data_IF_815129490457
#
_entry.id   IF_815129490457
#
_cell.length_a   1.000
_cell.length_b   1.000
_cell.length_c   1.000
_cell.angle_alpha   90.00
_cell.angle_beta   90.00
_cell.angle_gamma   90.00
#
_symmetry.space_group_name_H-M   'P 1'
#
loop_
_entity.id
_entity.type
_entity.pdbx_description
1 polymer ?
#
# COMPACT_ATOMS: atom_id res chain seq x y z
N UNK A 1 21.68 -6.40 -8.04
CA UNK A 1 21.65 -7.82 -8.31
C UNK A 1 19.79 -8.43 -8.83
N UNK A 2 20.27 -8.59 -9.82
CA UNK A 2 19.42 -9.06 -10.78
C UNK A 2 18.53 -9.87 -11.11
N UNK A 3 17.23 -10.50 -10.73
CA UNK A 3 16.51 -11.67 -10.78
C UNK A 3 15.95 -12.21 -10.00
N UNK A 4 14.57 -12.05 -9.67
CA UNK A 4 14.12 -13.36 -9.77
C UNK A 4 12.43 -12.73 -8.96
N UNK A 5 11.44 -12.06 -9.65
CA UNK A 5 9.57 -11.75 -8.76
C UNK A 5 9.05 -11.95 -9.72
N UNK A 6 9.05 -13.05 -11.40
CA UNK A 6 8.10 -13.19 -12.01
C UNK A 6 6.95 -13.99 -11.67
N UNK A 7 6.56 -14.73 -10.80
CA UNK A 7 5.73 -15.73 -10.34
C UNK A 7 4.88 -15.06 -9.42
N UNK A 8 4.75 -14.11 -8.84
CA UNK A 8 4.22 -13.64 -7.54
C UNK A 8 2.74 -12.70 -7.47
N UNK A 9 2.62 -12.22 -8.71
CA UNK A 9 1.82 -11.41 -9.05
C UNK A 9 0.69 -11.73 -10.25
N UNK A 10 -0.91 -11.06 -9.13
CA UNK A 10 -1.78 -12.05 -9.93
C UNK A 10 -2.40 -10.30 -10.11
N UNK A 11 -2.51 -10.39 -11.45
CA UNK A 11 -3.64 -9.58 -12.33
C UNK A 11 -5.21 -9.74 -12.06
N UNK A 12 -5.67 -8.30 -10.92
CA UNK A 12 -6.93 -8.00 -10.81
C UNK A 12 -7.67 -8.02 -12.05
N UNK A 13 -8.31 -9.20 -12.27
CA UNK A 13 -9.25 -9.03 -14.02
C UNK A 13 -10.31 -7.91 -13.30
N UNK A 14 -10.73 -6.94 -13.91
CA UNK A 14 -11.62 -6.02 -14.44
C UNK A 14 -12.51 -5.07 -13.15
N UNK A 15 -12.26 -3.88 -13.09
CA UNK A 15 -13.56 -2.61 -12.85
C UNK A 15 -12.74 -2.15 -13.51
N UNK A 16 -13.86 -1.15 -14.87
CA UNK A 16 -13.54 0.18 -15.14
C UNK A 16 -14.74 1.18 -14.71
N UNK A 17 -15.05 2.44 -14.98
CA UNK A 17 -13.95 3.52 -15.69
C UNK A 17 -13.48 5.29 -15.27
N UNK A 18 -13.36 6.07 -16.25
CA UNK A 18 -12.49 7.19 -15.98
C UNK A 18 -13.61 8.09 -15.95
N UNK A 19 -12.91 8.88 -14.42
CA UNK A 19 -13.73 10.95 -14.10
C UNK A 19 -11.93 11.12 -14.48
N UNK A 20 -11.75 12.78 -14.61
CA UNK A 20 -10.72 13.48 -14.41
C UNK A 20 -11.06 14.24 -13.73
N UNK A 21 -10.57 14.62 -12.62
CA UNK A 21 -9.84 16.24 -12.69
C UNK A 21 -8.61 16.46 -11.59
N UNK A 22 -7.44 16.52 -11.55
CA UNK A 22 -6.31 17.54 -11.61
C UNK A 22 -6.12 18.09 -9.88
N UNK A 23 -6.88 17.72 -8.88
CA UNK A 23 -6.64 18.24 -7.69
C UNK A 23 -5.95 17.88 -6.43
N UNK A 24 -5.15 17.84 -6.01
CA UNK A 24 -4.06 17.58 -4.82
C UNK A 24 -4.62 18.14 -3.27
N UNK A 25 -5.38 16.65 -2.82
CA UNK A 25 -5.33 17.39 -1.11
C UNK A 25 -4.35 17.60 -0.46
N UNK A 26 -3.98 18.76 0.28
CA UNK A 26 -3.65 18.96 1.29
C UNK A 26 -3.22 18.07 2.32
N UNK A 27 -2.10 16.84 2.75
CA UNK A 27 -1.84 15.71 3.75
C UNK A 27 -0.68 15.86 4.40
N UNK A 28 0.05 17.19 4.51
CA UNK A 28 1.35 16.96 5.33
C UNK A 28 1.71 17.47 6.69
N UNK A 29 0.05 16.23 7.52
CA UNK A 29 0.39 16.18 9.19
C UNK A 29 0.46 14.99 10.04
N UNK A 30 1.56 14.58 10.20
CA UNK A 30 1.66 13.13 11.38
C UNK A 30 0.47 14.19 12.77
N UNK A 31 -0.60 13.32 12.97
CA UNK A 31 -0.70 14.37 14.37
C UNK A 31 0.18 13.71 15.28
N UNK A 32 -0.20 14.32 16.58
CA UNK A 32 0.89 14.70 17.60
C UNK A 32 0.07 13.40 18.57
N UNK A 33 0.50 12.56 19.12
CA UNK A 33 0.31 11.21 19.90
C UNK A 33 1.41 10.40 20.74
N UNK A 34 1.04 9.32 21.61
CA UNK A 34 1.17 8.23 21.89
C UNK A 34 1.01 7.24 21.23
N UNK A 35 2.05 6.66 19.85
CA UNK A 35 1.31 5.53 19.01
C UNK A 35 1.06 4.24 19.53
N UNK A 36 0.05 3.01 19.96
CA UNK A 36 0.71 1.98 19.88
C UNK A 36 1.81 1.36 19.31
N UNK A 37 2.14 1.45 18.22
CA UNK A 37 3.66 1.39 17.54
C UNK A 37 5.30 1.39 18.39
N UNK A 38 4.80 3.05 19.40
CA UNK A 38 5.87 3.21 20.08
C UNK A 38 5.64 2.57 21.34
N UNK A 39 4.92 1.89 21.73
CA UNK A 39 4.71 1.33 22.86
C UNK A 39 3.67 0.13 22.75
N UNK A 40 5.37 -1.44 23.09
CA UNK A 40 4.77 -2.87 23.07
C UNK A 40 4.11 -3.11 24.05
N UNK A 41 3.30 -2.61 24.93
CA UNK A 41 3.27 -3.36 26.46
C UNK A 41 1.48 -2.87 26.05
N UNK A 42 1.28 -2.08 24.89
CA UNK A 42 -0.50 -1.70 24.69
C UNK A 42 -1.30 -2.97 24.47
N UNK A 43 -2.00 -3.72 25.15
CA UNK A 43 -2.61 -4.64 25.20
C UNK A 43 -3.97 -4.21 24.19
N UNK A 44 -3.83 -4.27 22.47
CA UNK A 44 -4.88 -3.93 21.74
C UNK A 44 -5.97 -4.86 21.85
N UNK A 45 -7.57 -4.38 22.22
CA UNK A 45 -8.57 -4.89 21.65
C UNK A 45 -8.89 -4.30 20.51
N UNK A 46 -9.58 -5.14 19.66
CA UNK A 46 -10.20 -4.84 18.30
C UNK A 46 -11.27 -3.53 18.07
N UNK A 47 -11.18 -2.73 18.26
CA UNK A 47 -12.15 -1.84 17.93
C UNK A 47 -13.36 -1.28 17.06
N UNK A 48 -14.32 -1.23 17.74
CA UNK A 48 -15.81 -1.34 16.99
C UNK A 48 -16.18 0.13 15.93
N UNK A 49 -14.45 0.81 15.79
CA UNK A 49 -14.58 1.97 15.20
C UNK A 49 -13.20 2.18 14.65
N UNK A 50 -13.52 2.99 13.15
CA UNK A 50 -12.32 3.66 12.79
C UNK A 50 -11.12 4.11 13.68
N UNK A 51 -9.76 4.06 13.11
CA UNK A 51 -8.69 3.63 13.71
C UNK A 51 -8.54 5.58 14.64
N UNK A 52 -8.44 5.81 15.68
CA UNK A 52 -7.99 6.91 16.76
C UNK A 52 -6.79 7.85 15.98
N UNK A 53 -6.96 8.75 15.40
CA UNK A 53 -5.64 9.78 14.67
C UNK A 53 -6.22 10.31 13.29
N UNK A 54 -6.60 9.64 12.17
CA UNK A 54 -6.65 10.57 11.06
C UNK A 54 -8.34 11.48 11.25
N UNK A 55 -7.92 12.90 11.12
CA UNK A 55 -9.43 13.99 10.65
C UNK A 55 -9.68 13.70 9.44
N UNK A 56 -8.88 13.20 8.87
CA UNK A 56 -8.74 13.20 7.15
C UNK A 56 -9.14 12.01 6.77
N UNK A 57 -9.64 11.32 7.50
CA UNK A 57 -10.65 9.97 7.02
C UNK A 57 -11.52 10.12 6.19
N UNK A 58 -12.82 11.75 6.47
CA UNK A 58 -13.74 11.68 6.07
C UNK A 58 -14.02 12.60 4.44
N UNK A 59 -12.75 13.21 4.53
CA UNK A 59 -12.32 14.09 3.27
C UNK A 59 -12.19 13.37 1.72
N UNK A 60 -12.69 12.23 1.74
CA UNK A 60 -11.79 11.09 0.71
C UNK A 60 -13.10 10.20 0.28
N UNK A 61 -13.99 10.20 1.18
CA UNK A 61 -15.17 9.55 0.67
C UNK A 61 -15.74 9.74 -0.61
N UNK A 62 -15.90 8.92 -1.37
CA UNK A 62 -16.82 9.97 -3.00
C UNK A 62 -17.75 10.27 -2.62
N UNK A 63 -18.49 11.10 -3.42
CA UNK A 63 -20.16 10.87 -3.11
C UNK A 63 -21.30 10.22 -2.79
N UNK A 64 -20.80 8.47 -2.79
CA UNK A 64 -21.17 7.54 -2.78
C UNK A 64 -21.05 7.08 -1.11
N UNK A 65 -20.02 7.67 -0.74
CA UNK A 65 -19.72 6.73 0.29
C UNK A 65 -18.70 6.17 0.63
N UNK A 66 -18.55 5.22 -0.80
CA UNK A 66 -17.25 4.01 -0.65
C UNK A 66 -16.14 5.09 -1.29
N UNK A 67 -14.90 4.20 -0.86
CA UNK A 67 -13.34 4.52 -0.98
C UNK A 67 -13.37 4.25 -2.69
N UNK A 68 -13.40 5.14 -3.75
CA UNK A 68 -12.88 4.83 -5.19
C UNK A 68 -11.36 4.38 -5.10
N UNK A 69 -11.15 2.70 -5.31
CA UNK A 69 -9.92 2.13 -5.56
C UNK A 69 -9.23 2.90 -6.41
N UNK A 70 -10.02 3.49 -7.61
CA UNK A 70 -9.20 3.92 -8.97
C UNK A 70 -8.31 5.42 -8.65
N UNK A 71 -9.55 6.36 -7.93
CA UNK A 71 -8.67 7.43 -7.68
C UNK A 71 -7.70 7.04 -6.36
N UNK A 72 -7.22 6.14 -5.44
CA UNK A 72 -6.87 6.05 -4.52
C UNK A 72 -4.84 5.88 -5.44
N UNK A 73 -5.08 4.63 -6.64
CA UNK A 73 -4.32 4.96 -7.49
C UNK A 73 -4.14 5.71 -8.36
N UNK A 74 -4.64 6.70 -9.10
CA UNK A 74 -4.56 8.08 -9.34
C UNK A 74 -3.38 8.83 -8.38
N UNK A 75 -4.01 8.77 -6.92
CA UNK A 75 -3.29 10.11 -5.89
C UNK A 75 -1.79 9.28 -6.03
N UNK A 76 -1.80 7.95 -5.89
CA UNK A 76 -0.57 7.28 -5.46
C UNK A 76 0.75 7.27 -7.06
N UNK A 77 0.00 7.26 -7.96
CA UNK A 77 0.71 7.49 -9.26
C UNK A 77 1.15 9.21 -9.41
N UNK A 78 0.22 9.60 -9.61
CA UNK A 78 0.36 11.46 -9.25
C UNK A 78 1.67 11.69 -8.19
N UNK A 79 1.47 11.44 -7.38
CA UNK A 79 2.74 11.71 -6.26
C UNK A 79 4.15 11.33 -6.36
N UNK A 80 3.97 10.04 -6.85
CA UNK A 80 5.36 9.10 -7.42
C UNK A 80 5.74 9.99 -8.46
N UNK A 81 4.98 10.01 -9.81
CA UNK A 81 4.97 11.23 -10.88
C UNK A 81 5.98 12.75 -10.40
N UNK A 82 5.14 12.76 -9.13
CA UNK A 82 5.93 14.22 -8.60
C UNK A 82 7.03 14.39 -7.96
N UNK A 83 7.43 12.70 -7.35
CA UNK A 83 8.54 12.55 -7.21
C UNK A 83 9.82 12.35 -8.17
N UNK A 84 9.52 11.67 -9.28
CA UNK A 84 10.08 11.23 -9.97
C UNK A 84 11.37 11.75 -10.41
N UNK A 85 12.49 11.37 -10.69
CA UNK A 85 13.45 12.21 -11.34
C UNK A 85 13.37 12.96 -12.13
N UNK A 86 14.13 14.52 -12.66
CA UNK A 86 13.63 14.77 -14.35
C UNK A 86 13.97 14.12 -15.36
N UNK A 87 12.66 14.21 -16.06
CA UNK A 87 12.47 13.52 -17.50
C UNK A 87 12.21 11.97 -17.53
N UNK A 88 12.26 11.21 -16.20
CA UNK A 88 11.21 10.38 -16.05
C UNK A 88 9.96 10.36 -15.96
N UNK A 89 9.30 9.28 -17.09
CA UNK A 89 7.88 9.79 -17.28
C UNK A 89 7.12 8.11 -16.87
N UNK A 90 7.99 6.68 -17.45
CA UNK A 90 7.75 5.92 -17.16
C UNK A 90 8.79 5.10 -16.31
N UNK A 91 7.96 4.65 -15.21
CA UNK A 91 8.44 3.59 -13.82
C UNK A 91 7.60 2.43 -13.73
N UNK A 92 7.93 2.02 -12.41
CA UNK A 92 7.21 0.68 -11.44
C UNK A 92 7.43 0.76 -10.20
N UNK A 93 5.92 1.10 -9.94
CA UNK A 93 6.33 1.31 -8.48
C UNK A 93 5.95 -0.14 -7.96
N UNK A 94 6.40 -0.09 -6.72
CA UNK A 94 6.34 -1.25 -5.72
C UNK A 94 5.83 -0.47 -4.19
N UNK A 95 4.72 -0.73 -3.75
CA UNK A 95 4.26 -0.85 -2.29
C UNK A 95 4.75 -2.57 -1.41
N UNK A 96 5.06 -2.58 -0.31
CA UNK A 96 5.00 -3.63 0.78
C UNK A 96 4.60 -3.06 1.76
N UNK A 97 3.11 -3.76 2.37
CA UNK A 97 2.62 -3.53 3.06
C UNK A 97 2.23 -4.14 4.10
N UNK A 98 2.34 -4.20 5.69
CA UNK A 98 1.89 -4.72 6.60
C UNK A 98 0.93 -3.90 8.11
N UNK A 99 0.18 -4.20 8.56
CA UNK A 99 -0.84 -3.58 9.37
C UNK A 99 -1.41 -2.66 8.62
N UNK A 100 -1.21 -1.20 9.52
CA UNK A 100 -1.96 -0.04 9.43
C UNK A 100 -0.93 1.14 8.55
N UNK A 101 0.18 0.68 9.26
CA UNK A 101 1.64 1.93 9.36
C UNK A 101 2.82 1.24 8.28
N UNK A 102 3.05 0.36 8.73
CA UNK A 102 4.04 -0.22 8.21
C UNK A 102 3.96 -0.53 6.69
N UNK A 103 4.45 0.90 6.15
CA UNK A 103 4.34 0.46 4.78
C UNK A 103 6.47 1.13 4.30
N UNK A 104 7.21 0.39 3.26
CA UNK A 104 7.64 0.52 2.06
C UNK A 104 6.99 1.17 0.63
N UNK A 105 7.78 2.01 0.45
CA UNK A 105 8.08 1.84 -1.20
C UNK A 105 8.77 2.72 -1.99
N UNK A 106 8.88 1.62 -3.35
CA UNK A 106 10.53 2.13 -3.97
C UNK A 106 9.83 2.26 -5.60
N UNK A 107 10.44 2.77 -6.34
CA UNK A 107 10.16 3.11 -7.64
C UNK A 107 11.29 2.51 -8.59
N UNK A 108 11.35 1.80 -9.70
CA UNK A 108 12.12 1.44 -10.54
C UNK A 108 12.05 2.35 -11.99
N UNK A 109 12.99 2.96 -12.60
CA UNK A 109 12.58 3.20 -14.10
C UNK A 109 14.34 3.18 -14.67
N UNK A 110 13.50 3.12 -16.16
CA UNK A 110 14.51 3.36 -17.02
C UNK A 110 14.38 4.56 -17.92
N UNK A 111 15.85 5.16 -18.68
CA UNK A 111 15.84 6.31 -19.18
C UNK A 111 15.65 5.75 -20.49
N UNK A 112 15.47 7.00 -21.40
CA UNK A 112 15.43 6.82 -22.95
C UNK A 112 17.00 6.78 -23.48
N UNK A 113 18.00 6.91 -22.54
CA UNK A 113 19.64 6.64 -23.17
C UNK A 113 20.00 5.01 -22.10
N UNK A 114 19.06 4.40 -21.71
CA UNK A 114 19.03 2.86 -21.36
C UNK A 114 19.77 2.94 -20.07
N UNK A 115 19.73 4.06 -18.84
CA UNK A 115 19.76 4.33 -17.74
C UNK A 115 18.98 4.01 -16.97
N UNK A 116 19.42 2.98 -15.82
CA UNK A 116 18.28 2.52 -14.85
C UNK A 116 18.32 2.64 -13.64
N UNK A 117 17.28 3.19 -12.52
CA UNK A 117 17.51 3.48 -11.69
C UNK A 117 16.82 3.35 -10.22
N UNK A 118 16.50 3.77 -8.91
CA UNK A 118 15.07 3.72 -8.23
C UNK A 118 14.91 4.70 -7.37
N UNK A 119 14.20 5.32 -6.87
CA UNK A 119 13.63 6.32 -6.39
C UNK A 119 12.49 6.26 -5.26
N UNK A 120 12.55 6.86 -4.27
CA UNK A 120 11.87 6.46 -2.76
C UNK A 120 10.63 7.22 -2.88
N UNK A 121 9.49 7.07 -3.38
CA UNK A 121 8.32 8.28 -3.77
C UNK A 121 7.85 8.48 -1.93
N UNK A 122 7.73 9.56 -2.28
CA UNK A 122 7.03 10.18 -0.97
C UNK A 122 5.63 9.83 -1.07
N UNK A 123 5.23 8.57 -0.55
CA UNK A 123 3.72 8.51 -0.81
C UNK A 123 3.04 8.12 0.38
N UNK A 124 1.76 9.26 0.12
CA UNK A 124 0.94 9.39 1.59
C UNK A 124 0.52 8.00 2.03
N UNK A 125 0.91 7.47 2.45
CA UNK A 125 0.63 6.10 3.69
C UNK A 125 -1.39 5.72 3.19
N UNK A 126 -2.12 6.80 3.64
CA UNK A 126 -3.37 6.65 3.53
C UNK A 126 -3.55 6.54 2.24
N UNK A 127 -3.38 6.62 1.26
CA UNK A 127 -3.76 6.34 -0.36
C UNK A 127 -3.55 4.85 -0.35
N UNK A 128 -2.54 4.48 0.12
CA UNK A 128 -2.42 3.29 0.11
C UNK A 128 -3.16 2.12 1.17
N UNK A 129 -3.56 2.86 2.45
CA UNK A 129 -4.51 1.96 3.25
C UNK A 129 -5.93 2.40 2.88
N UNK A 130 -6.69 2.91 2.47
CA UNK A 130 -7.99 3.68 1.53
C UNK A 130 -7.74 1.98 0.11
N UNK A 131 -6.49 2.17 -0.51
CA UNK A 131 -7.01 0.94 -1.76
C UNK A 131 -7.04 -0.31 -1.20
N UNK A 132 -5.99 -0.46 -0.22
CA UNK A 132 -6.42 -2.01 1.03
C UNK A 132 -7.60 -2.23 0.71
N UNK A 133 -8.15 -1.36 2.00
CA UNK A 133 -9.66 -0.91 2.81
C UNK A 133 -10.85 -1.58 1.05
N UNK A 134 -10.49 -0.69 -0.16
CA UNK A 134 -11.60 -0.81 -1.09
C UNK A 134 -11.40 -2.46 -1.58
N UNK A 135 -10.03 -2.89 -1.47
CA UNK A 135 -10.51 -3.94 -2.42
C UNK A 135 -9.88 -5.47 -0.99
N UNK A 136 -10.24 -5.03 -0.32
CA UNK A 136 -10.40 -5.62 0.93
C UNK A 136 -11.48 -7.25 0.38
N UNK A 137 -10.49 -8.04 0.74
CA UNK A 137 -11.95 -9.45 0.19
C UNK A 137 -11.79 -9.58 1.49
N UNK A 138 -13.33 -10.10 1.97
CA UNK A 138 -13.73 -10.68 3.27
C UNK A 138 -13.25 -12.57 3.17
N UNK A 139 -12.74 -12.61 4.34
CA UNK A 139 -11.97 -14.25 4.33
C UNK A 139 -10.93 -14.64 4.06
N UNK A 140 -10.67 -13.75 2.92
CA UNK A 140 -9.35 -13.94 2.24
C UNK A 140 -8.15 -12.47 2.44
N UNK A 141 -8.32 -11.56 2.94
CA UNK A 141 -7.71 -10.11 3.51
C UNK A 141 -7.55 -9.42 2.63
N UNK A 142 -6.69 -8.61 3.03
CA UNK A 142 -5.74 -7.20 1.79
C UNK A 142 -4.51 -8.33 1.60
N UNK A 143 -4.41 -7.15 0.17
CA UNK A 143 -2.86 -7.43 -0.25
C UNK A 143 -1.84 -6.98 0.51
N UNK A 144 -0.36 -8.02 0.57
CA UNK A 144 0.46 -7.12 0.82
C UNK A 144 1.14 -6.79 0.24
N UNK A 145 1.23 -6.65 -1.17
CA UNK A 145 2.40 -6.11 -1.89
C UNK A 145 2.03 -5.43 -3.46
N UNK A 146 1.80 -4.34 -4.09
CA UNK A 146 1.32 -3.97 -4.99
C UNK A 146 2.22 -3.21 -5.93
N UNK A 147 2.43 -3.75 -7.35
CA UNK A 147 3.54 -3.35 -8.20
C UNK A 147 2.51 -2.81 -9.23
N UNK A 148 2.52 -1.70 -9.23
CA UNK A 148 1.74 -0.33 -10.20
C UNK A 148 3.48 -0.31 -11.46
N UNK A 149 2.78 -0.27 -12.86
CA UNK A 149 3.67 -0.47 -14.09
C UNK A 149 2.57 1.39 -14.50
N UNK A 150 3.66 2.21 -14.82
CA UNK A 150 3.27 3.23 -15.53
C UNK A 150 4.01 3.67 -16.85
N UNK A 151 3.37 3.89 -17.58
CA UNK A 151 3.67 4.05 -19.04
C UNK A 151 3.99 5.55 -19.04
N UNK A 152 4.59 6.13 -20.69
CA UNK A 152 5.22 7.39 -20.53
C UNK A 152 4.30 8.17 -20.94
N UNK A 153 3.01 7.76 -21.59
CA UNK A 153 1.90 8.54 -21.89
C UNK A 153 0.78 8.68 -21.06
N UNK A 154 1.14 8.16 -19.10
CA UNK A 154 0.19 7.99 -18.05
C UNK A 154 -0.58 7.28 -18.01
N UNK A 155 -0.64 6.13 -18.73
CA UNK A 155 -1.64 4.77 -18.56
C UNK A 155 -0.37 4.00 -17.24
N UNK A 156 -1.43 3.60 -16.75
CA UNK A 156 -0.53 2.22 -15.61
C UNK A 156 -1.95 1.34 -15.40
N UNK A 157 -0.96 0.38 -15.06
CA UNK A 157 -1.28 -0.74 -14.72
C UNK A 157 -1.83 -1.37 -13.39
N UNK A 158 -1.84 -2.20 -12.59
CA UNK A 158 -2.19 -2.49 -10.96
C UNK A 158 -1.82 -4.16 -10.84
N UNK A 159 -1.08 -4.37 -10.16
CA UNK A 159 -1.05 -6.13 -9.74
C UNK A 159 -1.06 -6.56 -8.11
N UNK A 160 -1.83 -7.28 -7.56
CA UNK A 160 -1.30 -7.38 -6.21
C UNK A 160 -0.97 -8.93 -5.66
N UNK A 161 -0.34 -8.81 -4.49
CA UNK A 161 -0.03 -9.94 -4.01
C UNK A 161 -0.77 -9.83 -3.00
N UNK A 162 -1.44 -10.71 -2.88
CA UNK A 162 -1.92 -11.43 -1.43
C UNK A 162 -1.42 -12.85 -0.42
N UNK A 163 -0.42 -13.76 -1.39
CA UNK A 163 -0.23 -14.69 -0.82
C UNK A 163 1.33 -14.67 -0.23
N UNK A 164 2.56 -13.63 -1.05
CA UNK A 164 3.71 -14.18 -0.50
C UNK A 164 4.00 -13.03 0.59
N UNK A 165 4.59 -13.43 1.37
CA UNK A 165 5.39 -12.53 2.21
C UNK A 165 5.91 -11.31 1.58
N UNK A 166 5.40 -10.12 2.23
CA UNK A 166 6.05 -8.60 1.58
C UNK A 166 7.59 -8.74 2.28
N UNK A 167 8.57 -8.13 1.15
CA UNK A 167 9.67 -8.02 1.18
C UNK A 167 10.44 -6.45 2.05
N UNK A 168 10.49 -6.40 3.19
CA UNK A 168 10.93 -5.09 3.92
C UNK A 168 12.91 -4.78 3.21
N UNK A 169 13.43 -3.56 3.28
CA UNK A 169 14.48 -3.70 2.70
C UNK A 169 15.24 -2.39 3.79
N UNK A 170 14.22 -1.79 4.52
CA UNK A 170 14.49 -0.57 5.51
C UNK A 170 14.98 -1.30 6.53
N UNK A 171 15.54 0.08 7.58
CA UNK A 171 16.04 -0.72 8.73
C UNK A 171 15.57 -1.05 10.41
N UNK A 172 14.37 -0.68 9.93
CA UNK A 172 12.68 -1.33 10.63
C UNK A 172 12.06 -2.04 9.99
N UNK A 173 12.11 -3.60 10.70
CA UNK A 173 11.39 -4.59 10.36
C UNK A 173 9.80 -4.56 10.38
N UNK A 174 9.06 -5.13 10.04
CA UNK A 174 7.48 -4.81 10.72
C UNK A 174 7.75 -5.79 12.30
N UNK A 175 7.31 -5.49 13.25
CA UNK A 175 6.96 -6.03 14.70
C UNK A 175 6.11 -7.13 14.13
N UNK A 176 5.82 -8.62 14.92
CA UNK A 176 4.43 -9.15 15.14
C UNK A 176 3.78 -8.72 15.66
N UNK A 177 3.77 -7.42 16.49
CA UNK A 177 2.40 -6.38 16.56
C UNK A 177 1.94 -6.28 15.15
N UNK A 178 2.72 -5.03 14.33
CA UNK A 178 2.09 -5.06 12.97
C UNK A 178 1.42 -6.06 12.03
N UNK A 179 1.24 -7.58 12.51
CA UNK A 179 1.28 -8.78 11.80
C UNK A 179 -0.15 -8.74 12.40
N UNK A 180 -0.13 -8.58 13.57
CA UNK A 180 -1.18 -9.21 14.37
C UNK A 180 -2.81 -8.16 14.29
N UNK A 181 -2.20 -6.62 14.33
CA UNK A 181 -3.09 -5.69 13.68
C UNK A 181 -3.37 -5.85 12.10
N UNK A 182 -2.40 -6.10 11.10
CA UNK A 182 -2.53 -6.91 9.77
C UNK A 182 -4.11 -7.81 10.16
N UNK A 183 -4.11 -8.58 10.42
CA UNK A 183 -4.98 -9.61 10.68
C UNK A 183 -6.12 -9.69 10.72
N UNK A 184 -6.21 -8.32 12.09
CA UNK A 184 -7.05 -8.45 12.70
C UNK A 184 -8.02 -7.40 11.98
N UNK A 185 -7.65 -6.12 11.31
CA UNK A 185 -8.63 -5.37 10.17
C UNK A 185 -8.76 -5.75 9.09
N UNK A 186 -8.00 -7.11 8.24
CA UNK A 186 -7.81 -7.55 7.01
C UNK A 186 -8.18 -9.09 7.46
N UNK A 187 -9.05 -9.33 8.48
CA UNK A 187 -9.31 -10.86 8.36
C UNK A 187 -9.29 -12.18 7.38
N UNK A 188 -8.57 -12.81 7.80
CA UNK A 188 -8.56 -14.23 6.92
C UNK A 188 -9.02 -15.31 7.84
N UNK A 189 -9.31 -16.35 6.40
CA UNK A 189 -9.62 -17.43 7.21
C UNK A 189 -8.08 -18.20 7.15
N UNK A 190 -8.79 -19.34 7.66
CA UNK A 190 -7.32 -20.33 7.97
C UNK A 190 -6.99 -20.66 6.57
N UNK A 191 -7.49 -21.21 5.65
CA UNK A 191 -7.93 -21.60 4.14
C UNK A 191 -6.60 -20.59 3.72
N UNK A 192 -7.16 -19.28 3.85
CA UNK A 192 -6.54 -18.23 2.98
C UNK A 192 -5.09 -17.28 3.93
N UNK A 193 -5.12 -18.16 5.41
CA UNK A 193 -3.88 -17.23 5.61
C UNK A 193 -2.42 -18.27 5.51
N UNK A 194 -1.44 -17.51 4.71
CA UNK A 194 -0.47 -18.21 4.37
C UNK A 194 1.19 -18.56 5.43
N UNK A 195 0.85 -20.25 5.14
CA UNK A 195 2.72 -20.60 6.23
C UNK A 195 3.70 -19.02 7.03
N UNK A 196 4.06 -18.32 5.97
CA UNK A 196 4.69 -17.47 6.33
C UNK A 196 4.10 -16.31 7.72
N UNK A 197 2.68 -15.63 7.32
CA UNK A 197 1.92 -15.39 8.31
C UNK A 197 1.74 -16.08 9.82
N UNK A 198 1.51 -17.19 9.45
CA UNK A 198 1.68 -17.89 10.94
C UNK A 198 2.78 -17.97 11.51
N UNK A 199 4.09 -17.85 11.25
CA UNK A 199 4.97 -18.03 11.33
C UNK A 199 5.57 -16.26 12.32
N UNK A 200 5.19 -15.44 11.25
CA UNK A 200 5.47 -13.82 12.04
C UNK A 200 4.44 -13.48 13.07
N UNK A 201 3.31 -14.16 12.95
CA UNK A 201 2.27 -14.08 14.30
C UNK A 201 2.95 -14.84 15.55
N UNK A 202 3.23 -15.77 15.68
CA UNK A 202 3.74 -16.84 16.51
C UNK A 202 5.06 -16.47 17.10
N UNK A 203 5.68 -15.16 16.55
CA UNK A 203 6.74 -14.65 16.58
C UNK A 203 7.88 -15.33 16.73
N UNK A 204 7.94 -16.35 15.68
CA UNK A 204 9.22 -17.01 15.25
C UNK A 204 9.75 -16.71 13.92
#
# INVERSE_FOLDING_TARGET
MLGRLLSRWKRADRVLPAVLTGARPSIDRRPEGVWPSDNPNLTWSAPDKPWPGWDGYEQIRSESGLIDPQLQLRCIVGLAQADAPPGVKAFTFYGYLVGAQFVECEAEYEQADGSTGIFLPTVHWGYLYRLREALYLPGSGAWYSIRITVTEDGRFEADYDYEHEPTFSGPRQPSTYDYRCDTAWFTRDDEHTPDWLWHRLRGR
#
